data_IF_038235979257
#
_entry.id   IF_038235979257
#
_cell.length_a   1.000
_cell.length_b   1.000
_cell.length_c   1.000
_cell.angle_alpha   90.00
_cell.angle_beta   90.00
_cell.angle_gamma   90.00
#
_symmetry.space_group_name_H-M   'P 1'
#
loop_
_entity.id
_entity.type
_entity.pdbx_description
1 polymer ?
#
# COMPACT_ATOMS: atom_id res chain seq x y z
N UNK A 1 -25.56 -12.35 -33.69
CA UNK A 1 -25.17 -12.73 -32.57
C UNK A 1 -23.78 -12.95 -31.65
N UNK A 2 -22.90 -11.96 -32.33
CA UNK A 2 -21.70 -11.80 -32.09
C UNK A 2 -20.72 -10.61 -31.29
N UNK A 3 -22.04 -9.95 -30.95
CA UNK A 3 -21.30 -8.79 -30.31
C UNK A 3 -20.89 -8.39 -29.25
N UNK A 4 -20.95 -9.64 -27.94
CA UNK A 4 -20.69 -9.70 -27.18
C UNK A 4 -19.41 -10.20 -26.45
N UNK A 5 -18.56 -10.93 -27.23
CA UNK A 5 -17.13 -11.58 -27.19
C UNK A 5 -16.13 -10.36 -27.38
N UNK A 6 -16.80 -8.96 -27.98
CA UNK A 6 -15.42 -8.20 -27.91
C UNK A 6 -15.06 -7.33 -27.37
N UNK A 7 -16.27 -7.13 -26.42
CA UNK A 7 -16.04 -5.69 -24.84
C UNK A 7 -15.56 -6.49 -24.12
N UNK A 8 -16.19 -7.69 -23.40
CA UNK A 8 -15.17 -8.57 -22.71
C UNK A 8 -13.69 -8.43 -22.78
N UNK A 9 -12.83 -8.98 -23.96
CA UNK A 9 -11.72 -8.61 -24.29
C UNK A 9 -11.18 -7.54 -23.91
N UNK A 10 -11.52 -6.48 -24.57
CA UNK A 10 -11.05 -5.39 -24.14
C UNK A 10 -11.33 -4.41 -22.77
N UNK A 11 -12.04 -4.73 -21.56
CA UNK A 11 -11.87 -4.69 -20.77
C UNK A 11 -10.79 -5.56 -19.98
N UNK A 12 -11.01 -6.76 -20.04
CA UNK A 12 -10.02 -7.59 -19.55
C UNK A 12 -8.32 -7.09 -19.78
N UNK A 13 -8.35 -6.20 -20.57
CA UNK A 13 -6.79 -6.03 -21.28
C UNK A 13 -6.47 -4.60 -20.62
N UNK A 14 -7.63 -4.11 -20.25
CA UNK A 14 -7.31 -3.06 -19.42
C UNK A 14 -7.16 -2.86 -18.03
N UNK A 15 -8.00 -3.56 -17.49
CA UNK A 15 -8.21 -4.21 -16.23
C UNK A 15 -6.55 -4.46 -15.88
N UNK A 16 -5.94 -5.59 -16.56
CA UNK A 16 -4.56 -5.71 -16.96
C UNK A 16 -3.58 -4.57 -17.01
N UNK A 17 -3.81 -3.77 -17.41
CA UNK A 17 -2.41 -2.53 -17.88
C UNK A 17 -2.99 -1.96 -16.68
N UNK A 18 -3.99 -1.75 -15.95
CA UNK A 18 -3.92 -0.56 -14.86
C UNK A 18 -3.57 -1.32 -13.59
N UNK A 19 -3.47 -2.88 -13.24
CA UNK A 19 -2.97 -3.25 -12.06
C UNK A 19 -1.41 -3.17 -12.34
N UNK A 20 -0.93 -3.55 -13.41
CA UNK A 20 0.38 -3.39 -13.96
C UNK A 20 1.11 -1.61 -13.64
N UNK A 21 0.04 -0.73 -14.18
CA UNK A 21 0.88 0.71 -13.63
C UNK A 21 0.97 0.96 -12.39
N UNK A 22 0.01 0.70 -11.81
CA UNK A 22 -0.30 0.91 -10.02
C UNK A 22 0.71 0.31 -9.65
N UNK A 23 0.98 -1.17 -9.65
CA UNK A 23 2.24 -1.81 -9.33
C UNK A 23 3.41 -1.34 -9.21
N UNK A 24 3.81 -0.78 -10.56
CA UNK A 24 4.99 -0.21 -11.20
C UNK A 24 5.19 1.64 -10.71
N UNK A 25 4.16 2.23 -10.45
CA UNK A 25 4.53 3.08 -10.30
C UNK A 25 4.53 2.98 -8.61
N UNK A 26 3.84 2.00 -7.55
CA UNK A 26 4.01 2.19 -6.41
C UNK A 26 5.74 1.34 -5.85
N UNK A 27 5.73 0.47 -6.18
CA UNK A 27 6.99 -0.02 -6.54
C UNK A 27 7.91 1.28 -6.56
N UNK A 28 8.15 2.37 -7.94
CA UNK A 28 9.05 2.94 -7.86
C UNK A 28 8.52 3.89 -6.64
N UNK A 29 8.24 4.35 -6.54
CA UNK A 29 7.55 5.38 -5.56
C UNK A 29 8.21 4.95 -4.09
N UNK A 30 7.74 3.45 -3.31
CA UNK A 30 8.26 2.99 -2.41
C UNK A 30 9.84 3.00 -2.13
N UNK A 31 10.63 3.24 -3.17
CA UNK A 31 12.26 2.46 -3.20
C UNK A 31 12.47 4.19 -3.03
N UNK A 32 11.57 5.06 -3.44
CA UNK A 32 12.32 6.25 -3.37
C UNK A 32 12.08 7.04 -1.79
N UNK A 33 10.70 6.61 -1.51
CA UNK A 33 10.41 7.00 -0.47
C UNK A 33 11.32 6.63 1.12
N UNK A 34 11.55 4.97 0.87
CA UNK A 34 12.31 4.86 1.59
C UNK A 34 13.62 5.32 1.89
N UNK A 35 14.33 5.21 0.73
CA UNK A 35 16.09 6.19 0.31
C UNK A 35 15.29 7.68 0.97
N UNK A 36 14.67 8.40 0.69
CA UNK A 36 14.69 9.84 1.89
C UNK A 36 14.00 9.61 2.90
N UNK A 37 13.21 8.52 3.15
CA UNK A 37 12.53 8.30 4.89
C UNK A 37 14.43 8.35 6.13
N UNK A 38 15.11 7.31 5.02
CA UNK A 38 16.43 6.87 5.63
C UNK A 38 17.45 8.01 5.52
N UNK A 39 17.54 9.22 4.39
CA UNK A 39 18.59 10.19 4.40
C UNK A 39 18.09 11.01 5.43
N UNK A 40 16.91 11.28 5.53
CA UNK A 40 16.36 12.96 6.40
C UNK A 40 15.88 11.90 7.71
N UNK A 41 16.08 10.32 8.06
CA UNK A 41 15.74 10.51 9.17
C UNK A 41 14.48 10.42 9.81
N UNK A 42 13.19 10.00 8.79
CA UNK A 42 12.04 10.48 9.16
C UNK A 42 11.30 9.19 9.23
N UNK A 43 10.77 8.69 10.29
CA UNK A 43 9.85 7.14 10.59
C UNK A 43 8.65 7.83 9.77
N UNK A 44 8.11 8.69 9.66
CA UNK A 44 7.14 9.10 9.20
C UNK A 44 6.77 8.69 7.75
N UNK A 45 7.97 9.03 6.96
CA UNK A 45 8.29 8.29 5.77
C UNK A 45 8.64 6.79 5.55
N UNK A 46 9.11 6.07 6.50
CA UNK A 46 9.67 4.95 6.55
C UNK A 46 8.89 4.09 6.86
N UNK A 47 7.88 4.77 7.28
CA UNK A 47 6.57 4.05 8.00
C UNK A 47 5.58 3.81 7.13
N UNK A 48 5.02 5.02 6.47
CA UNK A 48 4.40 5.24 4.99
C UNK A 48 4.71 4.66 3.62
N UNK A 49 6.43 3.98 3.80
CA UNK A 49 6.74 3.60 2.80
C UNK A 49 6.57 1.81 2.95
N UNK A 50 7.20 1.14 4.07
CA UNK A 50 6.59 0.21 4.69
C UNK A 50 4.90 0.14 4.35
N UNK A 51 4.17 0.86 4.81
CA UNK A 51 2.79 0.47 4.56
C UNK A 51 2.73 0.29 3.10
N UNK A 52 2.91 1.15 2.29
CA UNK A 52 2.92 1.07 0.49
C UNK A 52 3.59 -0.04 0.25
N UNK A 53 4.82 -0.62 0.78
CA UNK A 53 5.41 -2.26 0.44
C UNK A 53 4.15 -3.48 0.43
N UNK A 54 3.88 -3.33 1.97
CA UNK A 54 2.37 -4.26 1.80
C UNK A 54 1.16 -3.68 1.03
N UNK A 55 1.27 -2.62 0.25
CA UNK A 55 0.13 -2.86 -0.69
C UNK A 55 0.62 -2.77 -1.86
N UNK A 56 1.21 -2.81 -2.02
CA UNK A 56 1.80 -3.48 -3.54
C UNK A 56 2.10 -4.80 -3.06
N UNK A 57 2.53 -5.61 -2.16
CA UNK A 57 2.16 -7.17 -2.21
C UNK A 57 0.41 -7.73 -2.40
N UNK A 58 -0.38 -6.32 -1.84
CA UNK A 58 -1.31 -6.77 -1.96
C UNK A 58 -2.28 -6.73 -3.10
N UNK A 59 -1.40 -5.84 -3.82
CA UNK A 59 -2.05 -5.62 -5.51
C UNK A 59 -1.34 -6.83 -6.37
N UNK A 60 -0.32 -7.24 -6.26
CA UNK A 60 0.36 -7.85 -6.67
C UNK A 60 -0.43 -9.44 -6.61
N UNK A 61 -1.02 -10.00 -5.37
CA UNK A 61 -1.86 -11.39 -5.06
C UNK A 61 -3.50 -10.89 -5.56
N UNK A 62 -4.10 -9.56 -5.37
CA UNK A 62 -4.89 -9.27 -6.49
C UNK A 62 -4.94 -9.65 -7.34
N UNK A 63 -4.17 -9.09 -8.60
CA UNK A 63 -3.45 -9.14 -10.11
C UNK A 63 -3.41 -11.07 -10.08
N UNK A 64 -2.92 -11.15 -9.00
CA UNK A 64 -2.66 -13.04 -9.13
C UNK A 64 -4.29 -13.82 -9.20
N UNK A 65 -4.55 -13.47 -8.27
CA UNK A 65 -5.99 -14.27 -8.14
C UNK A 65 -6.41 -13.72 -9.46
N UNK A 66 -6.95 -12.79 -9.81
CA UNK A 66 -8.18 -12.36 -10.98
C UNK A 66 -7.45 -12.76 -12.09
N UNK A 67 -5.72 -13.32 -12.60
CA UNK A 67 -5.47 -13.97 -13.46
C UNK A 67 -5.86 -15.55 -13.29
N UNK A 68 -5.78 -15.66 -11.83
CA UNK A 68 -6.42 -17.63 -11.86
C UNK A 68 -7.69 -18.24 -11.79
N UNK A 69 -8.55 -16.95 -11.64
CA UNK A 69 -9.74 -17.03 -12.11
C UNK A 69 -9.92 -17.70 -13.49
N UNK A 70 -9.11 -17.14 -14.28
CA UNK A 70 -9.27 -17.55 -15.82
C UNK A 70 -9.05 -19.06 -16.28
N UNK A 71 -7.91 -19.51 -15.92
CA UNK A 71 -7.48 -20.30 -15.91
C UNK A 71 -7.91 -21.93 -15.42
N UNK A 72 -8.33 -22.51 -16.52
CA UNK A 72 -9.75 -23.72 -16.77
C UNK A 72 -9.14 -24.52 -15.70
N UNK A 73 -9.68 -24.73 -14.21
CA UNK A 73 -9.51 -25.92 -13.21
C UNK A 73 -9.12 -27.54 -13.89
N UNK A 74 -7.76 -27.58 -13.72
CA UNK A 74 -7.49 -28.60 -14.08
C UNK A 74 -7.39 -29.57 -12.63
N UNK A 75 -7.83 -30.63 -12.50
CA UNK A 75 -8.66 -31.49 -11.60
C UNK A 75 -7.14 -31.96 -10.44
N UNK A 76 -5.87 -31.68 -11.05
CA UNK A 76 -4.49 -32.08 -10.37
C UNK A 76 -3.87 -31.02 -9.76
N UNK A 77 -4.38 -29.74 -9.80
CA UNK A 77 -3.00 -28.51 -9.55
C UNK A 77 -4.04 -27.09 -8.80
N UNK A 78 -5.31 -27.56 -8.41
CA UNK A 78 -6.24 -26.56 -7.66
C UNK A 78 -5.77 -26.21 -6.34
N UNK A 79 -5.02 -27.53 -5.90
CA UNK A 79 -4.82 -26.90 -4.31
C UNK A 79 -3.73 -26.40 -3.97
N UNK A 80 -2.72 -26.73 -5.22
CA UNK A 80 -1.14 -26.17 -4.72
C UNK A 80 -1.49 -24.49 -4.71
N UNK A 81 -2.02 -23.60 -6.07
CA UNK A 81 -1.53 -22.74 -5.80
C UNK A 81 -2.53 -21.91 -4.64
N UNK A 82 -3.57 -22.57 -4.34
CA UNK A 82 -4.46 -22.19 -2.65
C UNK A 82 -2.95 -21.73 -1.99
N UNK A 83 -2.79 -22.63 -1.56
CA UNK A 83 -1.53 -22.61 -0.65
C UNK A 83 -0.39 -22.07 -0.63
N UNK A 84 0.22 -21.74 -1.68
CA UNK A 84 1.18 -20.66 -2.10
C UNK A 84 0.46 -19.42 -1.78
N UNK A 85 -0.02 -18.89 -2.36
CA UNK A 85 -1.04 -17.89 -2.39
C UNK A 85 -1.04 -17.36 -0.71
N UNK A 86 -1.46 -18.10 0.45
CA UNK A 86 -1.77 -18.35 1.55
C UNK A 86 -0.52 -17.85 2.29
N UNK A 87 0.93 -18.81 1.55
CA UNK A 87 2.02 -19.14 2.12
C UNK A 87 3.02 -17.05 2.08
N UNK A 88 2.63 -16.88 0.93
CA UNK A 88 2.88 -15.20 0.36
C UNK A 88 2.28 -14.11 1.34
N UNK A 89 1.27 -14.58 1.26
CA UNK A 89 0.47 -13.57 2.42
C UNK A 89 0.79 -13.70 3.14
N UNK A 90 1.10 -14.53 3.96
CA UNK A 90 1.46 -15.14 5.48
C UNK A 90 2.78 -13.95 6.03
N UNK A 91 3.85 -14.40 4.74
CA UNK A 91 5.04 -14.16 4.56
C UNK A 91 5.31 -12.69 4.51
N UNK A 92 4.30 -11.91 3.79
CA UNK A 92 3.83 -10.94 3.99
C UNK A 92 3.71 -9.97 5.03
N UNK A 93 3.00 -10.63 5.85
CA UNK A 93 2.57 -9.87 6.92
C UNK A 93 3.40 -10.22 8.08
N UNK A 94 4.00 -11.36 8.38
CA UNK A 94 5.48 -11.40 8.75
C UNK A 94 6.11 -10.33 8.85
N UNK A 95 6.30 -9.94 7.75
CA UNK A 95 7.63 -8.84 6.85
C UNK A 95 7.08 -7.31 7.43
N UNK A 96 5.78 -7.32 7.60
CA UNK A 96 4.94 -5.73 7.59
C UNK A 96 4.99 -5.80 9.23
N UNK A 97 4.76 -7.07 9.97
CA UNK A 97 4.82 -6.89 11.47
C UNK A 97 5.99 -6.65 12.21
N UNK A 98 7.70 -7.67 11.63
CA UNK A 98 9.23 -6.66 11.73
C UNK A 98 9.10 -5.02 11.18
N UNK A 99 8.77 -4.77 10.80
CA UNK A 99 8.89 -3.37 9.82
C UNK A 99 8.06 -2.74 10.94
N UNK A 100 7.00 -2.74 11.16
CA UNK A 100 6.28 -2.21 12.40
C UNK A 100 6.66 -2.37 13.77
N UNK A 101 7.20 -3.36 13.96
CA UNK A 101 7.40 -3.36 15.53
C UNK A 101 8.97 -2.67 15.26
N UNK A 102 10.41 -2.59 14.40
CA UNK A 102 11.22 -1.50 14.46
C UNK A 102 10.62 -0.11 14.56
N UNK A 103 9.53 0.31 13.45
CA UNK A 103 9.08 1.21 13.76
C UNK A 103 8.58 2.01 15.07
N UNK A 104 8.33 1.53 15.79
CA UNK A 104 7.68 1.80 17.05
C UNK A 104 8.79 1.60 18.15
N UNK A 105 10.01 0.75 17.68
CA UNK A 105 10.84 0.96 19.00
C UNK A 105 11.70 2.28 18.82
N UNK A 106 12.18 2.55 17.20
CA UNK A 106 12.48 3.56 17.26
C UNK A 106 11.86 4.95 17.42
N UNK A 107 10.43 5.18 17.31
CA UNK A 107 9.67 6.37 17.55
C UNK A 107 9.58 6.22 18.95
N UNK A 108 9.53 5.32 20.02
CA UNK A 108 9.49 5.38 21.32
C UNK A 108 11.35 6.14 21.46
N UNK A 109 12.23 5.98 21.16
CA UNK A 109 13.75 6.06 21.11
C UNK A 109 13.86 7.98 20.87
N UNK A 110 12.97 7.75 19.56
CA UNK A 110 12.90 9.41 19.24
C UNK A 110 12.07 10.85 20.57
N UNK A 111 11.22 10.04 20.97
CA UNK A 111 10.62 10.34 22.00
C UNK A 111 11.34 11.17 23.04
N UNK A 112 12.26 10.78 23.47
CA UNK A 112 13.67 10.48 24.72
C UNK A 112 14.60 11.33 23.93
N UNK A 113 15.10 10.95 22.66
CA UNK A 113 16.03 11.44 22.08
C UNK A 113 15.61 12.29 20.67
N UNK A 114 15.10 13.44 20.98
CA UNK A 114 14.54 13.66 19.68
C UNK A 114 15.83 14.16 18.84
N UNK A 115 15.42 14.04 17.09
CA UNK A 115 16.40 14.17 16.23
C UNK A 115 15.35 15.07 15.62
N UNK A 116 16.60 16.00 14.42
CA UNK A 116 15.80 17.02 13.96
C UNK A 116 15.47 16.45 12.83
N UNK A 117 14.65 16.48 11.73
CA UNK A 117 14.16 16.10 10.51
C UNK A 117 13.91 17.16 9.76
N UNK A 118 14.24 17.00 8.52
CA UNK A 118 13.62 17.69 7.94
C UNK A 118 12.24 17.97 6.80
N UNK A 119 11.27 18.68 7.63
CA UNK A 119 9.93 19.05 7.40
C UNK A 119 9.28 19.53 6.00
N UNK A 120 10.60 19.61 4.76
CA UNK A 120 10.67 20.42 4.23
C UNK A 120 10.56 19.20 2.70
N UNK A 121 11.62 18.11 2.92
CA UNK A 121 11.84 16.96 2.17
C UNK A 121 10.76 15.93 2.32
N UNK A 122 10.21 15.60 3.84
CA UNK A 122 8.69 14.99 4.54
C UNK A 122 7.79 15.24 3.22
N UNK A 123 7.56 16.43 3.76
CA UNK A 123 6.02 17.06 2.69
C UNK A 123 6.11 16.76 1.23
N UNK A 124 6.85 17.40 0.90
CA UNK A 124 7.89 16.98 -0.95
C UNK A 124 7.28 15.45 -1.13
N UNK A 125 8.22 15.03 -0.85
CA UNK A 125 8.06 13.49 -1.33
C UNK A 125 6.37 12.78 -0.71
N UNK A 126 6.38 13.00 0.51
CA UNK A 126 4.65 12.64 0.95
C UNK A 126 3.59 12.97 0.13
N UNK A 127 3.63 14.59 -1.14
CA UNK A 127 3.01 15.16 -1.53
C UNK A 127 3.14 14.38 -3.25
N UNK A 128 4.32 13.84 -3.32
CA UNK A 128 4.34 13.12 -4.54
C UNK A 128 3.73 11.68 -4.26
N UNK A 129 3.35 10.72 -2.85
CA UNK A 129 2.85 9.67 -2.74
C UNK A 129 1.36 10.26 -2.71
N UNK A 130 0.42 10.97 -2.09
CA UNK A 130 -0.21 11.57 -2.86
C UNK A 130 -0.75 11.63 -4.28
N UNK A 131 -0.21 12.42 -4.71
CA UNK A 131 -0.31 12.19 -6.64
C UNK A 131 0.09 10.69 -6.90
N UNK A 132 0.50 9.47 -6.86
CA UNK A 132 0.51 8.17 -6.76
C UNK A 132 -0.59 7.54 -6.63
N UNK A 133 -0.75 7.71 -5.41
CA UNK A 133 -2.01 7.06 -4.74
C UNK A 133 -3.10 7.23 -5.02
N UNK A 134 -3.88 8.91 -5.50
CA UNK A 134 -4.68 9.02 -6.29
C UNK A 134 -5.09 9.04 -6.80
N UNK A 135 -3.70 8.78 -8.82
CA UNK A 135 -3.69 8.33 -9.98
C UNK A 135 -4.28 7.05 -9.67
N UNK A 136 -3.33 6.42 -9.07
CA UNK A 136 -3.70 4.67 -8.72
C UNK A 136 -5.08 4.56 -8.57
N UNK A 137 -5.49 4.81 -7.74
CA UNK A 137 -6.83 5.66 -7.31
C UNK A 137 -8.03 5.55 -8.74
N UNK A 138 -7.54 6.54 -9.41
CA UNK A 138 -8.43 7.01 -10.01
C UNK A 138 -8.63 6.16 -11.61
N UNK A 139 -7.26 5.18 -11.61
CA UNK A 139 -7.16 3.96 -12.60
C UNK A 139 -8.38 3.08 -12.19
N UNK A 140 -8.40 2.64 -11.46
CA UNK A 140 -9.36 1.85 -10.37
C UNK A 140 -11.13 2.05 -10.74
N UNK A 141 -10.86 3.49 -10.75
CA UNK A 141 -12.63 3.88 -10.39
C UNK A 141 -13.54 4.20 -11.43
N UNK A 142 -13.22 3.62 -12.43
CA UNK A 142 -13.92 3.40 -13.86
C UNK A 142 -14.33 1.92 -13.77
N UNK A 143 -13.72 0.71 -13.70
CA UNK A 143 -14.37 -0.45 -13.12
C UNK A 143 -14.41 -1.17 -11.76
N UNK A 144 -14.55 0.11 -10.51
CA UNK A 144 -14.71 -0.59 -9.65
C UNK A 144 -15.98 -1.06 -9.06
N UNK A 145 -16.93 -1.10 -9.95
CA UNK A 145 -18.42 -1.34 -9.58
C UNK A 145 -18.92 -3.06 -10.60
N UNK A 146 -17.94 -3.18 -10.79
CA UNK A 146 -17.95 -4.42 -11.98
C UNK A 146 -17.40 -5.66 -11.15
N UNK A 147 -15.97 -5.69 -10.53
CA UNK A 147 -15.59 -6.24 -10.01
C UNK A 147 -15.33 -5.83 -8.69
N UNK A 148 -15.17 -6.62 -7.72
CA UNK A 148 -14.68 -6.86 -5.91
C UNK A 148 -13.42 -6.61 -5.85
N UNK A 149 -12.17 -7.28 -6.51
CA UNK A 149 -10.83 -6.82 -6.06
C UNK A 149 -10.65 -5.48 -6.29
N UNK A 150 -11.49 -5.17 -7.65
CA UNK A 150 -11.17 -3.84 -7.92
C UNK A 150 -11.28 -2.79 -7.45
N UNK A 151 -12.85 -3.22 -6.84
CA UNK A 151 -13.46 -2.09 -6.05
C UNK A 151 -12.43 -1.48 -4.42
N UNK A 152 -12.01 -3.39 -4.16
CA UNK A 152 -11.04 -3.65 -3.03
C UNK A 152 -9.39 -2.61 -3.17
N UNK A 153 -9.25 -2.65 -4.64
CA UNK A 153 -7.86 -1.84 -4.85
C UNK A 153 -8.28 -0.28 -4.94
N UNK A 154 -8.96 -0.01 -5.45
CA UNK A 154 -9.78 1.87 -5.12
C UNK A 154 -9.85 2.16 -4.11
N UNK A 155 -10.41 1.66 -3.47
CA UNK A 155 -10.89 1.78 -1.68
C UNK A 155 -8.99 1.80 -1.30
N UNK A 156 -8.63 0.87 -1.32
CA UNK A 156 -7.38 0.81 -0.61
C UNK A 156 -6.32 1.92 -0.83
N UNK A 157 -6.34 2.38 -2.20
CA UNK A 157 -5.50 3.52 -3.13
C UNK A 157 -5.85 4.73 -2.49
N UNK A 158 -7.84 4.88 -2.43
CA UNK A 158 -7.94 6.20 -2.02
C UNK A 158 -7.47 5.85 -0.08
N UNK A 159 -7.27 5.50 0.29
CA UNK A 159 -7.13 5.45 1.85
C UNK A 159 -5.88 5.87 2.01
N UNK A 160 -4.70 5.06 0.96
CA UNK A 160 -3.67 5.21 1.33
C UNK A 160 -3.23 6.56 1.08
N UNK A 161 -3.88 7.58 -0.34
CA UNK A 161 -3.70 8.83 -0.13
C UNK A 161 -4.04 9.77 0.66
N UNK A 162 -5.12 9.26 1.30
CA UNK A 162 -5.54 9.70 2.69
C UNK A 162 -4.31 9.95 3.81
N UNK A 163 -3.83 8.60 3.93
CA UNK A 163 -2.59 8.80 4.94
C UNK A 163 -1.47 9.74 4.41
N UNK A 164 -0.97 9.48 3.16
CA UNK A 164 0.03 10.27 2.60
C UNK A 164 -0.23 11.95 3.04
N UNK A 165 -1.37 11.83 2.70
CA UNK A 165 -2.29 13.69 3.23
C UNK A 165 -1.91 13.97 4.89
N UNK A 166 -1.93 12.90 5.24
CA UNK A 166 -1.17 13.04 7.04
C UNK A 166 0.29 13.51 7.07
N UNK A 167 0.82 12.96 6.34
CA UNK A 167 2.52 12.88 6.25
C UNK A 167 2.83 14.02 5.75
N UNK A 168 2.09 14.95 5.03
CA UNK A 168 2.46 16.04 4.40
C UNK A 168 2.09 16.97 5.32
N UNK A 169 1.04 17.03 5.88
CA UNK A 169 0.62 18.10 6.67
C UNK A 169 1.53 17.89 8.00
N UNK A 170 2.36 17.06 8.31
CA UNK A 170 3.08 16.39 9.48
C UNK A 170 4.36 17.44 9.36
N UNK A 171 4.73 17.04 7.96
CA UNK A 171 5.92 17.53 7.28
C UNK A 171 6.16 19.19 7.07
N UNK A 172 4.97 19.67 6.72
CA UNK A 172 4.49 21.03 7.09
C UNK A 172 4.35 21.96 8.28
N UNK A 173 3.19 21.02 8.94
CA UNK A 173 4.04 21.55 10.34
C UNK A 173 5.63 21.67 11.09
N UNK A 174 6.18 20.46 10.73
CA UNK A 174 7.41 20.25 11.50
C UNK A 174 8.01 21.21 10.58
N UNK A 175 8.11 21.68 9.07
CA UNK A 175 8.88 23.36 8.45
C UNK A 175 8.37 24.32 8.99
N UNK A 176 7.46 24.99 9.81
CA UNK A 176 7.05 25.95 10.32
C UNK A 176 6.89 26.20 12.01
N UNK A 177 7.26 24.74 12.39
CA UNK A 177 7.17 24.82 14.20
C UNK A 177 8.53 24.67 14.33
N UNK A 178 9.41 23.65 13.74
CA UNK A 178 10.20 22.96 14.21
C UNK A 178 10.13 21.75 14.89
N UNK A 179 8.97 21.20 15.39
CA UNK A 179 8.75 20.42 15.88
C UNK A 179 8.78 19.17 15.55
N UNK A 180 10.10 18.62 15.58
CA UNK A 180 10.74 17.10 15.39
C UNK A 180 9.60 15.69 15.78
N UNK A 181 9.21 16.43 17.08
CA UNK A 181 8.08 15.00 17.24
C UNK A 181 7.07 14.86 16.69
N UNK A 182 6.82 15.54 16.03
CA UNK A 182 5.94 15.34 15.12
C UNK A 182 5.70 13.91 14.38
N UNK A 183 7.10 13.49 13.74
CA UNK A 183 7.01 12.57 12.81
C UNK A 183 7.05 11.24 13.67
N UNK A 184 7.93 11.24 14.66
CA UNK A 184 7.47 9.81 15.39
C UNK A 184 6.09 9.54 15.99
N UNK A 185 5.60 11.05 16.26
CA UNK A 185 4.05 10.29 16.20
C UNK A 185 3.26 10.15 15.22
N UNK A 186 3.54 10.60 13.95
CA UNK A 186 2.88 10.13 12.45
C UNK A 186 3.15 8.64 12.17
N UNK A 187 4.46 8.67 12.67
CA UNK A 187 5.44 7.16 12.12
C UNK A 187 4.03 6.22 13.30
N UNK A 188 4.03 6.20 14.44
CA UNK A 188 3.53 5.47 15.40
C UNK A 188 1.87 5.60 14.79
N UNK A 189 1.15 6.66 14.39
CA UNK A 189 0.00 6.87 14.01
C UNK A 189 -0.02 5.69 12.83
N UNK A 190 1.00 5.49 11.57
CA UNK A 190 0.93 4.91 10.48
C UNK A 190 0.67 3.31 11.07
N UNK A 191 1.88 3.25 11.80
CA UNK A 191 2.24 1.64 12.45
C UNK A 191 1.05 1.25 13.10
N UNK A 192 0.23 1.62 13.91
CA UNK A 192 -0.94 1.83 14.19
C UNK A 192 -2.02 1.15 12.77
N UNK A 193 -2.24 2.02 11.99
CA UNK A 193 -2.77 1.73 11.03
C UNK A 193 -2.78 0.42 10.46
N UNK A 194 -1.32 -0.02 10.34
CA UNK A 194 -0.59 -0.93 9.76
C UNK A 194 -1.03 -2.23 10.41
N UNK A 195 -0.74 -2.40 11.59
CA UNK A 195 -1.28 -3.39 12.57
C UNK A 195 -2.93 -3.92 12.32
N UNK A 196 -3.67 -2.85 12.64
CA UNK A 196 -5.46 -2.93 12.24
C UNK A 196 -5.27 -3.54 10.88
N UNK A 197 -4.58 -2.87 10.02
CA UNK A 197 -5.37 -3.96 8.63
C UNK A 197 -4.91 -5.20 8.33
N UNK A 198 -3.79 -5.09 9.17
CA UNK A 198 -3.08 -6.46 8.91
C UNK A 198 -4.00 -7.70 9.65
N UNK A 199 -4.34 -6.99 10.97
CA UNK A 199 -5.61 -8.34 11.76
C UNK A 199 -6.69 -8.39 11.02
N UNK A 200 -7.24 -7.07 10.53
CA UNK A 200 -8.46 -7.67 9.80
C UNK A 200 -8.37 -8.23 8.77
N UNK A 201 -7.55 -8.09 8.04
CA UNK A 201 -7.19 -9.21 6.61
C UNK A 201 -6.83 -10.35 6.91
N UNK A 202 -6.56 -10.84 8.11
CA UNK A 202 -6.37 -12.61 9.05
C UNK A 202 -7.14 -12.93 9.97
N UNK A 203 -8.65 -11.57 10.39
CA UNK A 203 -9.54 -12.17 11.20
C UNK A 203 -10.62 -12.14 10.40
N UNK A 204 -10.86 -11.66 9.28
CA UNK A 204 -12.04 -11.49 8.49
C UNK A 204 -12.52 -12.92 8.05
N UNK A 205 -13.93 -13.46 7.83
CA UNK A 205 -14.18 -14.66 7.76
C UNK A 205 -14.26 -14.75 6.18
N UNK A 206 -13.31 -15.26 5.33
CA UNK A 206 -13.54 -16.10 4.27
C UNK A 206 -14.51 -15.95 3.86
N UNK A 207 -15.73 -15.53 2.72
CA UNK A 207 -16.52 -15.78 2.39
C UNK A 207 -16.62 -16.89 1.39
N UNK A 208 -17.74 -17.72 2.06
CA UNK A 208 -17.67 -19.31 2.20
C UNK A 208 -18.41 -19.47 0.36
#
# INVERSE_FOLDING_TARGET
MESHHHEHNHQLTSLNKAFIIGITLNIAFVIVEFGVGFYYNSLGLLSDAGHNLGDVASLVLAMLAFRLQKVHPNSRYTYGYKKSTILVSLLNAVILLVAVGIIIAESVDKFFHPVSVDGSAIAWIAGVGVVINALTAWLFMKDKDKDLNVKGAYLHMAADALVSVGVVVSGIIITYTGWSIIDPIIGLGIAVIIIVSTCLLYTSPSPR
#
